data_IF_808841703201
#
_entry.id   IF_808841703201
#
_cell.length_a   1.000
_cell.length_b   1.000
_cell.length_c   1.000
_cell.angle_alpha   90.00
_cell.angle_beta   90.00
_cell.angle_gamma   90.00
#
_symmetry.space_group_name_H-M   'P 1'
#
loop_
_entity.id
_entity.type
_entity.pdbx_description
1 polymer ?
#
# COMPACT_ATOMS: atom_id res chain seq x y z
N UNK A 1 14.89 -17.17 -11.89
CA UNK A 1 15.59 -18.97 -12.13
C UNK A 1 14.70 -19.43 -12.59
N UNK A 2 13.95 -19.86 -11.47
CA UNK A 2 12.07 -20.96 -11.58
C UNK A 2 11.47 -20.71 -13.55
N UNK A 3 10.93 -19.68 -13.66
CA UNK A 3 10.59 -19.13 -14.88
C UNK A 3 11.66 -19.85 -16.35
N UNK A 4 12.48 -19.75 -15.91
CA UNK A 4 13.92 -19.41 -17.16
C UNK A 4 14.27 -20.91 -17.36
N UNK A 5 13.92 -21.89 -15.89
CA UNK A 5 14.15 -23.57 -16.07
C UNK A 5 13.01 -24.45 -16.55
N UNK A 6 11.96 -23.87 -16.16
CA UNK A 6 10.61 -24.22 -16.69
C UNK A 6 10.46 -24.03 -18.03
N UNK A 7 10.66 -22.86 -18.67
CA UNK A 7 10.62 -22.55 -20.20
C UNK A 7 11.42 -23.27 -20.99
N UNK A 8 13.10 -23.93 -19.98
CA UNK A 8 14.20 -24.18 -21.47
C UNK A 8 13.95 -25.94 -21.00
N UNK A 9 12.91 -26.40 -19.98
CA UNK A 9 12.80 -27.82 -19.92
C UNK A 9 11.53 -28.38 -20.85
N UNK A 10 10.72 -27.31 -21.32
CA UNK A 10 9.75 -27.63 -22.24
C UNK A 10 9.97 -26.84 -23.95
N UNK A 11 11.25 -27.00 -23.59
CA UNK A 11 11.78 -26.55 -25.38
C UNK A 11 11.77 -25.07 -25.79
N UNK A 12 11.81 -24.32 -25.15
CA UNK A 12 11.63 -23.02 -25.64
C UNK A 12 13.35 -22.57 -25.91
N UNK A 13 13.83 -22.44 -27.15
CA UNK A 13 15.05 -21.27 -27.42
C UNK A 13 16.03 -20.87 -26.26
N UNK A 14 17.07 -21.13 -26.04
CA UNK A 14 17.47 -20.10 -24.77
C UNK A 14 17.68 -18.48 -25.37
N UNK A 15 17.88 -18.46 -26.78
CA UNK A 15 17.58 -17.00 -27.34
C UNK A 15 16.34 -16.20 -26.99
N UNK A 16 15.21 -17.45 -27.00
CA UNK A 16 14.08 -16.68 -26.63
C UNK A 16 13.85 -16.39 -25.30
N UNK A 17 14.48 -17.39 -24.01
CA UNK A 17 14.29 -17.30 -22.85
C UNK A 17 15.15 -15.85 -22.38
N UNK A 18 16.36 -15.91 -23.32
CA UNK A 18 17.02 -14.75 -22.81
C UNK A 18 16.39 -13.01 -23.31
N UNK A 19 15.57 -13.53 -24.19
CA UNK A 19 15.28 -12.36 -24.45
C UNK A 19 13.72 -11.75 -23.53
N UNK A 20 13.14 -12.35 -23.68
CA UNK A 20 12.28 -12.49 -22.70
C UNK A 20 12.55 -12.09 -21.41
N UNK A 21 13.55 -12.77 -20.78
CA UNK A 21 14.08 -11.79 -19.43
C UNK A 21 14.58 -10.41 -19.37
N UNK A 22 15.03 -10.12 -20.43
CA UNK A 22 15.54 -8.53 -20.81
C UNK A 22 14.46 -7.56 -21.23
N UNK A 23 13.75 -8.00 -21.72
CA UNK A 23 12.30 -7.27 -22.26
C UNK A 23 11.07 -7.80 -20.63
N UNK A 24 11.63 -8.38 -19.76
CA UNK A 24 10.24 -8.50 -18.70
C UNK A 24 10.48 -7.15 -17.91
N UNK A 25 9.46 -6.68 -17.95
CA UNK A 25 9.18 -5.64 -17.10
C UNK A 25 8.88 -6.41 -15.69
N UNK A 26 9.60 -6.39 -14.46
CA UNK A 26 8.89 -6.86 -13.61
C UNK A 26 7.66 -6.05 -12.88
N UNK A 27 6.90 -6.70 -12.54
CA UNK A 27 5.79 -6.14 -12.63
C UNK A 27 5.76 -5.65 -10.78
N UNK A 28 6.51 -4.24 -11.06
CA UNK A 28 6.65 -3.96 -10.40
C UNK A 28 5.19 -3.64 -9.24
N UNK A 29 5.54 -3.89 -7.63
CA UNK A 29 4.34 -3.76 -6.75
C UNK A 29 3.78 -1.79 -7.01
N UNK A 30 2.69 -1.94 -8.23
CA UNK A 30 2.09 -0.86 -8.61
C UNK A 30 1.89 -0.40 -7.85
N UNK A 31 2.53 1.11 -6.79
CA UNK A 31 2.16 2.28 -6.65
C UNK A 31 1.39 2.94 -7.60
N UNK A 32 0.28 2.78 -8.14
CA UNK A 32 -0.38 3.50 -9.67
C UNK A 32 -0.68 5.06 -8.55
N UNK A 33 -0.26 6.03 -9.80
CA UNK A 33 -0.54 7.03 -9.75
C UNK A 33 -2.36 6.81 -10.40
N UNK A 34 -3.47 7.84 -9.45
CA UNK A 34 -4.68 7.16 -10.01
C UNK A 34 -5.36 9.23 -10.43
N UNK A 35 -5.06 10.40 -9.94
CA UNK A 35 -5.67 11.25 -9.89
C UNK A 35 -4.65 12.50 -9.06
N UNK A 36 -4.91 13.64 -10.01
CA UNK A 36 -4.20 15.27 -8.94
C UNK A 36 -5.80 15.72 -9.10
N UNK A 37 -6.51 15.84 -7.32
CA UNK A 37 -7.55 17.10 -7.40
C UNK A 37 -6.84 17.92 -6.45
N UNK A 38 -6.72 19.28 -6.65
CA UNK A 38 -6.54 20.33 -5.97
C UNK A 38 -4.83 20.25 -5.40
N UNK A 39 -4.83 20.02 -6.63
CA UNK A 39 -3.08 20.01 -5.85
C UNK A 39 -2.78 18.91 -5.20
N UNK A 40 -3.79 17.61 -4.70
CA UNK A 40 -3.13 16.60 -3.87
C UNK A 40 -3.61 15.39 -4.84
N UNK A 41 -1.77 14.45 -4.64
CA UNK A 41 -2.09 13.56 -5.56
C UNK A 41 -2.19 12.12 -4.97
N UNK A 42 -2.79 11.18 -5.75
CA UNK A 42 -3.80 10.38 -5.28
C UNK A 42 -2.69 9.12 -5.81
N UNK A 43 -2.19 7.70 -4.60
CA UNK A 43 -1.24 6.72 -5.36
C UNK A 43 -2.24 5.26 -4.32
N UNK A 44 -2.24 4.73 -5.17
CA UNK A 44 -3.01 2.92 -5.04
C UNK A 44 -2.23 1.85 -5.09
N UNK A 45 -1.52 1.35 -3.60
CA UNK A 45 -1.33 0.31 -3.52
C UNK A 45 -1.82 -0.36 -2.79
N UNK A 46 -3.15 -0.70 -3.33
CA UNK A 46 -5.04 -1.86 -3.09
C UNK A 46 -3.79 -3.26 -2.89
N UNK A 47 -2.75 -3.61 -3.58
CA UNK A 47 -1.90 -4.55 -3.58
C UNK A 47 -1.23 -5.05 -2.30
N UNK A 48 -1.07 -4.36 -1.68
CA UNK A 48 0.36 -3.42 -0.31
C UNK A 48 -0.53 -4.60 0.39
N UNK A 49 -1.01 -6.23 0.35
CA UNK A 49 -2.04 -6.79 1.38
C UNK A 49 -0.84 -7.68 3.06
N UNK A 50 0.19 -6.81 3.03
CA UNK A 50 1.54 -6.89 4.14
C UNK A 50 1.95 -6.03 4.14
N UNK A 51 2.52 -5.61 5.70
CA UNK A 51 3.62 -4.95 5.93
C UNK A 51 4.77 -4.37 5.04
N UNK A 52 5.09 -5.98 4.61
CA UNK A 52 6.43 -5.30 4.10
C UNK A 52 6.24 -4.40 2.56
N UNK A 53 5.09 -4.80 2.06
CA UNK A 53 4.50 -4.27 0.92
C UNK A 53 4.98 -2.60 1.14
N UNK A 54 3.90 -2.18 2.15
CA UNK A 54 3.39 -0.89 2.59
C UNK A 54 4.70 -0.14 3.25
N UNK A 55 6.01 -0.66 3.58
CA UNK A 55 7.23 -0.09 3.70
C UNK A 55 7.70 0.15 2.75
N UNK A 56 7.83 -0.75 1.82
CA UNK A 56 8.29 -0.31 0.26
C UNK A 56 7.63 0.77 -0.42
N UNK A 57 6.02 1.01 0.03
CA UNK A 57 5.35 1.87 -0.84
C UNK A 57 5.41 3.30 0.09
N UNK A 58 5.48 3.52 1.34
CA UNK A 58 6.36 4.47 2.02
C UNK A 58 7.61 5.38 1.42
N UNK A 59 8.53 4.11 1.38
CA UNK A 59 9.93 4.36 0.72
C UNK A 59 10.21 5.04 -0.84
N UNK A 60 9.02 5.22 -1.56
CA UNK A 60 8.72 5.17 -2.49
C UNK A 60 8.39 6.65 -2.78
N UNK A 61 7.52 6.73 -1.71
CA UNK A 61 7.03 8.23 -1.32
C UNK A 61 8.25 9.30 -0.90
N UNK A 62 8.13 10.55 -2.44
CA UNK A 62 9.06 11.63 -2.24
C UNK A 62 8.23 12.97 -1.88
N UNK A 63 7.01 12.88 -1.36
CA UNK A 63 6.12 14.20 -0.79
C UNK A 63 5.46 13.95 0.71
N UNK A 64 5.27 14.94 1.15
CA UNK A 64 4.47 14.28 2.44
C UNK A 64 3.29 13.84 2.07
N UNK A 65 2.75 12.97 2.49
CA UNK A 65 2.16 11.76 2.30
C UNK A 65 0.80 11.49 3.32
N UNK A 66 -0.03 11.08 3.48
CA UNK A 66 -1.01 10.99 4.15
C UNK A 66 -1.64 9.10 4.46
N UNK A 67 -1.45 8.19 4.88
CA UNK A 67 -1.25 6.86 4.15
C UNK A 67 -2.43 6.20 5.28
N UNK A 68 -3.46 5.46 4.02
CA UNK A 68 -4.15 5.25 4.58
C UNK A 68 -3.96 3.45 4.95
N UNK A 69 -4.23 3.42 6.27
CA UNK A 69 -3.82 1.66 6.48
C UNK A 69 -5.46 1.06 7.24
N UNK A 70 -5.09 -0.31 6.76
CA UNK A 70 -6.38 -1.01 7.16
C UNK A 70 -6.74 -2.12 6.63
N UNK A 71 -7.62 -3.00 6.93
CA UNK A 71 -8.32 -4.10 6.51
C UNK A 71 -8.71 -5.72 7.54
N UNK A 72 -8.18 -6.72 6.84
CA UNK A 72 -9.42 -8.11 7.51
C UNK A 72 -7.13 -8.06 7.84
N UNK A 73 -7.55 -8.77 9.30
CA UNK A 73 -6.56 -9.32 10.02
C UNK A 73 -6.11 -10.61 9.48
N UNK A 74 -4.39 -11.09 9.64
CA UNK A 74 -3.59 -12.00 9.15
C UNK A 74 -2.83 -12.69 10.72
N UNK A 75 -3.14 -11.88 11.26
CA UNK A 75 -2.16 -11.76 12.81
C UNK A 75 -0.90 -11.77 11.95
N UNK A 76 -1.01 -10.41 11.73
CA UNK A 76 0.78 -9.61 11.22
C UNK A 76 0.83 -8.74 12.38
N UNK A 77 2.22 -8.64 12.56
CA UNK A 77 3.05 -7.92 13.11
C UNK A 77 3.52 -6.57 12.53
N UNK A 78 3.13 -5.24 13.05
CA UNK A 78 2.72 -4.13 12.13
C UNK A 78 3.51 -3.41 12.71
N UNK A 79 5.06 -3.99 13.77
CA UNK A 79 5.77 -3.29 14.74
C UNK A 79 7.19 -2.80 13.31
N UNK A 80 7.31 -3.88 12.74
CA UNK A 80 8.18 -3.22 11.31
C UNK A 80 7.79 -2.31 10.63
N UNK A 81 6.79 -2.23 10.14
CA UNK A 81 5.53 -0.94 9.38
C UNK A 81 5.85 0.46 10.28
N UNK A 82 5.61 0.61 11.69
CA UNK A 82 5.48 1.83 12.33
C UNK A 82 6.81 2.34 12.49
N UNK A 83 7.96 1.73 12.71
CA UNK A 83 9.19 1.28 12.80
C UNK A 83 9.64 2.08 11.61
N UNK A 84 9.07 1.62 10.07
CA UNK A 84 9.90 2.27 8.98
C UNK A 84 9.18 3.76 8.42
N UNK A 85 8.04 4.36 9.26
CA UNK A 85 7.71 5.46 8.94
C UNK A 85 8.49 6.52 8.75
N UNK A 86 9.20 7.44 7.48
CA UNK A 86 9.71 8.04 7.89
C UNK A 86 9.35 9.76 7.84
N UNK A 87 10.06 10.84 7.54
CA UNK A 87 9.85 12.17 7.78
C UNK A 87 8.30 12.62 6.21
N UNK A 88 7.92 11.63 5.52
CA UNK A 88 7.29 11.92 3.96
C UNK A 88 5.71 11.33 4.91
N UNK A 89 5.64 10.61 5.75
CA UNK A 89 4.17 10.17 6.37
C UNK A 89 3.99 11.01 7.62
N UNK A 90 3.00 11.97 7.09
CA UNK A 90 3.08 13.30 8.18
C UNK A 90 1.21 12.94 9.25
N UNK A 91 0.71 12.05 8.51
CA UNK A 91 -0.39 11.61 9.06
C UNK A 91 -1.26 10.29 8.42
N UNK A 92 -1.65 9.59 9.53
CA UNK A 92 -2.17 7.83 9.18
C UNK A 92 -3.49 7.97 9.54
N UNK A 93 -4.33 7.26 8.63
CA UNK A 93 -5.86 7.15 8.87
C UNK A 93 -5.99 5.94 8.91
N UNK A 94 -6.40 5.20 10.27
CA UNK A 94 -6.79 3.69 10.13
C UNK A 94 -8.11 3.28 9.95
N UNK A 95 -8.67 2.09 9.55
CA UNK A 95 -9.93 1.93 9.28
C UNK A 95 -9.73 0.20 8.98
N UNK A 96 -11.52 -0.17 9.15
CA UNK A 96 -11.51 -1.47 8.60
C UNK A 96 -11.33 -2.21 10.27
N UNK A 97 -11.04 -4.08 9.70
CA UNK A 97 -11.55 -4.59 11.11
C UNK A 97 -10.03 -4.58 12.15
N UNK A 98 -8.84 -4.31 11.59
CA UNK A 98 -7.38 -4.05 12.02
C UNK A 98 -6.83 -2.90 12.73
N UNK A 99 -7.89 -2.10 12.47
CA UNK A 99 -7.48 -0.89 13.03
C UNK A 99 -7.28 -0.39 14.25
N UNK A 100 -7.63 -0.95 15.47
CA UNK A 100 -7.77 -1.17 16.87
C UNK A 100 -5.79 -1.30 17.39
N UNK A 101 -5.51 -2.67 16.26
CA UNK A 101 -4.52 -3.78 16.63
C UNK A 101 -3.57 -2.40 16.15
N UNK A 102 -3.47 -1.78 14.55
CA UNK A 102 -2.63 -1.08 14.26
C UNK A 102 -2.80 0.11 14.76
N UNK A 103 -3.56 0.75 15.71
CA UNK A 103 -3.29 2.08 16.49
C UNK A 103 -2.85 1.90 17.64
N UNK A 104 -3.09 0.37 18.26
CA UNK A 104 -1.91 0.07 19.74
C UNK A 104 -0.49 0.17 19.16
N UNK A 105 0.26 -0.62 18.08
CA UNK A 105 1.18 -0.36 17.73
C UNK A 105 1.81 1.19 17.55
N UNK A 106 1.12 2.11 16.97
CA UNK A 106 1.37 2.91 16.33
C UNK A 106 1.58 4.08 18.28
N UNK A 107 0.36 3.67 19.07
CA UNK A 107 1.16 3.90 20.15
C UNK A 107 2.47 3.54 21.18
N UNK A 108 2.49 2.32 21.29
CA UNK A 108 3.53 1.70 21.55
C UNK A 108 4.70 2.07 21.16
N UNK A 109 4.81 2.54 19.57
CA UNK A 109 6.33 3.14 19.19
C UNK A 109 6.06 4.97 19.14
N UNK A 110 5.24 5.42 20.12
CA UNK A 110 5.23 6.92 20.49
C UNK A 110 4.48 7.47 18.64
N UNK A 111 3.97 7.19 17.93
CA UNK A 111 3.46 7.53 17.20
C UNK A 111 2.21 8.04 16.99
N UNK A 112 1.43 9.78 17.04
CA UNK A 112 0.41 9.97 17.28
C UNK A 112 -0.65 10.64 16.51
N UNK A 113 -0.12 11.09 15.40
CA UNK A 113 -0.50 11.84 14.33
C UNK A 113 -1.32 10.94 13.64
N UNK A 114 -2.44 9.90 14.11
CA UNK A 114 -3.59 9.04 13.20
C UNK A 114 -4.92 9.64 13.75
N UNK A 115 -5.65 9.33 12.58
CA UNK A 115 -7.71 8.80 13.01
C UNK A 115 -7.79 7.91 12.92
N UNK A 116 -8.56 7.23 13.01
CA UNK A 116 -9.52 5.87 13.36
C UNK A 116 -10.79 6.10 12.79
N UNK A 117 -11.27 5.58 11.49
CA UNK A 117 -12.49 5.43 11.10
C UNK A 117 -13.08 4.25 10.67
N UNK A 118 -14.37 4.29 10.37
CA UNK A 118 -14.95 2.45 10.01
C UNK A 118 -14.60 2.06 9.07
N UNK A 119 -14.99 2.95 7.75
CA UNK A 119 -15.17 2.91 6.18
C UNK A 119 -13.81 3.19 5.61
N UNK A 120 -13.44 2.53 4.64
CA UNK A 120 -12.67 3.20 3.38
C UNK A 120 -12.76 4.71 2.85
N UNK A 121 -14.29 5.04 2.51
CA UNK A 121 -14.75 6.19 2.28
C UNK A 121 -14.54 7.23 3.35
N UNK A 122 -14.72 7.09 4.48
CA UNK A 122 -14.69 7.89 5.96
C UNK A 122 -13.07 8.02 5.96
N UNK A 123 -12.05 7.15 5.83
CA UNK A 123 -10.69 7.23 5.31
C UNK A 123 -10.08 8.15 4.68
N UNK A 124 -10.85 8.07 3.05
CA UNK A 124 -10.53 9.46 2.22
C UNK A 124 -10.78 10.27 2.11
N UNK A 125 -12.08 10.61 3.06
CA UNK A 125 -12.36 12.18 3.53
C UNK A 125 -11.60 12.49 4.82
N UNK A 126 -11.15 11.75 5.22
CA UNK A 126 -9.93 12.07 6.31
C UNK A 126 -8.66 12.70 5.91
N UNK A 127 -8.53 11.61 5.17
CA UNK A 127 -7.01 11.90 4.41
C UNK A 127 -7.27 12.74 3.45
N UNK A 128 -8.33 13.70 3.03
CA UNK A 128 -8.65 15.07 2.04
C UNK A 128 -8.16 15.76 3.24
N UNK A 129 -9.18 15.93 4.49
CA UNK A 129 -9.09 17.04 5.14
C UNK A 129 -7.48 17.16 6.16
N UNK A 130 -6.34 16.05 5.86
CA UNK A 130 -4.99 16.34 6.43
C UNK A 130 -4.01 16.91 5.56
N UNK A 131 -4.25 16.63 4.02
CA UNK A 131 -3.87 16.58 3.15
C UNK A 131 -3.78 18.44 2.18
N UNK A 132 -3.01 18.98 2.01
CA UNK A 132 -2.65 20.38 1.25
C UNK A 132 -1.98 19.78 -0.07
N UNK A 133 -2.32 20.87 -0.73
CA UNK A 133 -1.85 20.99 -2.25
C UNK A 133 -0.24 20.35 -2.04
N UNK A 134 0.45 19.91 -3.13
CA UNK A 134 1.99 19.46 -3.14
C UNK A 134 1.76 18.38 -2.54
N UNK A 135 0.76 17.57 -1.48
CA UNK A 135 1.05 16.58 -0.67
C UNK A 135 0.54 15.57 -1.71
N UNK A 136 0.54 14.18 -0.92
CA UNK A 136 -0.11 12.35 -1.18
C UNK A 136 -0.98 12.15 -0.90
N UNK A 137 -1.50 11.75 -1.21
CA UNK A 137 -2.50 10.52 -0.18
C UNK A 137 -2.22 8.80 -0.94
N UNK A 138 -1.95 8.35 0.12
CA UNK A 138 -1.36 6.70 -0.39
C UNK A 138 -2.41 5.52 0.17
N UNK A 139 -2.83 5.12 -0.46
CA UNK A 139 -3.72 3.71 0.06
C UNK A 139 -2.90 2.64 -0.44
N UNK A 140 -2.18 2.13 1.03
CA UNK A 140 -1.45 0.87 1.02
C UNK A 140 -1.47 0.20 2.61
N UNK A 141 -2.89 -0.51 2.11
CA UNK A 141 -3.38 -0.77 3.46
C UNK A 141 -2.73 -1.88 4.68
N UNK A 142 -1.79 -2.42 4.24
CA UNK A 142 -1.00 -3.06 5.01
C UNK A 142 -1.58 -4.99 5.39
N UNK A 143 -3.15 -4.63 4.81
CA UNK A 143 -3.95 -5.79 4.89
C UNK A 143 -4.80 -6.50 3.93
N UNK A 144 -5.23 -7.85 4.01
CA UNK A 144 -6.20 -7.79 2.96
C UNK A 144 -7.59 -7.32 2.82
N UNK A 145 -8.50 -7.31 2.03
CA UNK A 145 -9.42 -6.05 1.86
C UNK A 145 -10.78 -7.30 2.14
N UNK A 146 -10.74 -8.19 2.94
CA UNK A 146 -11.76 -9.24 2.86
C UNK A 146 -12.97 -8.46 3.60
N UNK A 147 -12.71 -7.92 4.78
CA UNK A 147 -13.63 -7.14 5.80
C UNK A 147 -14.31 -6.19 5.49
N UNK A 148 -14.04 -5.81 3.97
CA UNK A 148 -15.13 -4.48 3.75
C UNK A 148 -15.48 -4.76 1.80
N UNK A 149 -14.79 -6.05 1.31
CA UNK A 149 -14.44 -5.88 -0.11
C UNK A 149 -14.35 -7.53 -0.41
N UNK A 150 -15.15 -8.22 -1.52
CA UNK A 150 -14.91 -9.30 -2.37
C UNK A 150 -13.34 -9.56 -2.14
N UNK A 151 -12.55 -9.02 -2.63
CA UNK A 151 -11.15 -9.02 -2.99
C UNK A 151 -10.88 -6.94 -3.49
N UNK A 152 -9.32 -7.59 -3.52
CA UNK A 152 -8.51 -5.94 -3.60
C UNK A 152 -8.67 -5.28 -5.10
N UNK A 153 -9.03 -5.59 -5.90
CA UNK A 153 -9.56 -5.23 -7.36
C UNK A 153 -10.85 -4.69 -7.17
N UNK A 154 -11.79 -5.14 -6.26
CA UNK A 154 -13.35 -4.07 -5.69
C UNK A 154 -12.70 -3.45 -5.09
N UNK A 155 -11.95 -3.34 -3.79
CA UNK A 155 -11.14 -1.97 -3.33
C UNK A 155 -10.26 -1.12 -4.11
N UNK A 156 -9.75 -1.42 -5.12
CA UNK A 156 -8.84 -0.73 -5.99
C UNK A 156 -10.09 0.46 -6.82
N UNK A 157 -11.01 -0.38 -7.00
CA UNK A 157 -11.99 0.64 -8.04
C UNK A 157 -12.82 1.16 -7.32
N UNK A 158 -12.99 1.51 -5.69
CA UNK A 158 -13.45 2.39 -5.01
C UNK A 158 -12.64 3.31 -4.43
N UNK A 159 -11.90 3.06 -4.91
CA UNK A 159 -10.31 4.30 -4.66
C UNK A 159 -9.58 4.84 -5.71
#
# INVERSE_FOLDING_TARGET
MVASGMAYIIGIKRNIIKNAVKEFKAVEHRIEYVANKNGIYYYNDSKGTNPDSTIKAINAMNRRTVLLLGGSDKNSDFTKLVKSFNKNIVYVVLYGQVREKIRKTLYENGYNDYSVVETMDEALDEAIKHSKEGMNILLSPACASFDQYKNYEERRRSF
#
